data_IF_297155420071
#
_entry.id   IF_297155420071
#
_cell.length_a   1.000
_cell.length_b   1.000
_cell.length_c   1.000
_cell.angle_alpha   90.00
_cell.angle_beta   90.00
_cell.angle_gamma   90.00
#
_symmetry.space_group_name_H-M   'P 1'
#
loop_
_entity.id
_entity.type
_entity.pdbx_description
1 polymer ?
#
# COMPACT_ATOMS: atom_id res chain seq x y z
N UNK A 1 50.02 16.01 -43.87
CA UNK A 1 50.05 15.12 -42.88
C UNK A 1 48.37 14.62 -41.85
N UNK A 2 47.75 13.86 -42.33
CA UNK A 2 47.28 13.57 -41.05
C UNK A 2 46.72 11.68 -42.02
N UNK A 3 47.61 11.41 -40.14
CA UNK A 3 46.90 9.64 -40.57
C UNK A 3 45.56 9.04 -40.27
N UNK A 4 45.46 8.31 -41.32
CA UNK A 4 44.38 7.31 -41.01
C UNK A 4 44.46 6.46 -40.83
N UNK A 5 43.55 6.08 -39.54
CA UNK A 5 44.14 4.58 -39.27
C UNK A 5 43.27 3.58 -39.86
N UNK A 6 43.38 2.03 -39.61
CA UNK A 6 42.72 1.03 -40.08
C UNK A 6 41.48 0.37 -39.70
N UNK A 7 40.47 0.91 -40.40
CA UNK A 7 38.93 0.19 -39.81
C UNK A 7 39.47 -1.32 -39.41
N UNK A 8 38.91 -1.91 -38.17
CA UNK A 8 39.14 -3.09 -37.72
C UNK A 8 37.90 -4.05 -38.58
N UNK A 9 38.13 -5.59 -38.96
CA UNK A 9 36.96 -6.06 -39.26
C UNK A 9 35.83 -6.19 -37.92
N UNK A 10 34.34 -5.61 -38.80
CA UNK A 10 33.57 -6.36 -38.00
C UNK A 10 33.41 -7.72 -37.84
N UNK A 11 33.10 -8.49 -36.62
CA UNK A 11 33.12 -9.65 -36.28
C UNK A 11 31.61 -10.02 -36.39
N UNK A 12 31.20 -11.04 -37.66
CA UNK A 12 29.33 -11.19 -37.17
C UNK A 12 29.10 -11.63 -35.46
N UNK A 13 27.88 -10.74 -34.98
CA UNK A 13 27.35 -11.34 -33.85
C UNK A 13 26.68 -12.77 -34.10
N UNK A 14 26.88 -13.48 -33.66
CA UNK A 14 26.39 -15.03 -33.89
C UNK A 14 24.78 -15.12 -33.20
N UNK A 15 23.76 -15.15 -33.78
CA UNK A 15 22.64 -14.57 -33.63
C UNK A 15 22.20 -16.31 -33.35
N UNK A 16 22.63 -16.85 -32.62
CA UNK A 16 21.88 -18.28 -31.97
C UNK A 16 21.80 -18.53 -30.62
N UNK A 17 20.96 -17.79 -29.65
CA UNK A 17 20.22 -17.62 -28.64
C UNK A 17 18.89 -18.19 -29.28
N UNK A 18 18.94 -19.42 -28.38
CA UNK A 18 18.16 -20.43 -28.47
C UNK A 18 16.85 -19.71 -27.34
N UNK A 19 15.73 -19.87 -28.36
CA UNK A 19 14.34 -19.24 -27.30
C UNK A 19 14.64 -20.11 -25.83
N UNK A 20 14.51 -19.28 -24.44
CA UNK A 20 14.65 -19.66 -23.32
C UNK A 20 12.92 -20.89 -23.48
N UNK A 21 13.08 -21.82 -23.53
CA UNK A 21 11.81 -22.54 -23.31
C UNK A 21 11.34 -22.42 -22.26
N UNK A 22 10.62 -21.31 -21.23
CA UNK A 22 10.07 -21.50 -20.03
C UNK A 22 9.40 -22.98 -19.93
N UNK A 23 10.04 -23.89 -18.71
CA UNK A 23 9.60 -25.12 -18.98
C UNK A 23 7.98 -25.44 -19.20
N UNK A 24 7.85 -26.18 -20.21
CA UNK A 24 6.30 -26.65 -19.75
C UNK A 24 5.30 -26.66 -18.95
N UNK A 25 5.55 -27.48 -17.60
CA UNK A 25 5.64 -27.35 -16.56
C UNK A 25 4.77 -25.95 -15.85
N UNK A 26 5.13 -24.76 -16.21
CA UNK A 26 4.83 -23.64 -16.07
C UNK A 26 3.60 -23.23 -16.46
N UNK A 27 3.63 -23.22 -17.97
CA UNK A 27 2.18 -22.85 -18.51
C UNK A 27 1.13 -23.60 -18.20
N UNK A 28 1.39 -24.90 -18.04
CA UNK A 28 -0.17 -25.83 -17.90
C UNK A 28 -0.17 -25.54 -16.33
N UNK A 29 0.39 -25.68 -15.07
CA UNK A 29 0.23 -25.19 -14.15
C UNK A 29 -0.15 -24.03 -13.53
N UNK A 30 0.12 -22.97 -14.49
CA UNK A 30 -0.38 -21.31 -14.51
C UNK A 30 -2.03 -21.26 -15.55
N UNK A 31 -2.02 -22.29 -15.85
CA UNK A 31 -3.67 -22.58 -16.48
C UNK A 31 -4.60 -23.14 -15.57
N UNK A 32 -4.00 -24.04 -15.07
CA UNK A 32 -4.64 -24.43 -13.73
C UNK A 32 -4.96 -23.92 -12.53
N UNK A 33 -4.06 -23.40 -12.37
CA UNK A 33 -4.35 -22.23 -11.54
C UNK A 33 -5.71 -21.20 -11.63
N UNK A 34 -5.29 -20.70 -12.93
CA UNK A 34 -6.42 -19.95 -13.40
C UNK A 34 -7.67 -20.86 -13.48
N UNK A 35 -7.63 -21.72 -14.36
CA UNK A 35 -9.39 -22.68 -13.96
C UNK A 35 -9.70 -22.93 -12.54
N UNK A 36 -9.10 -23.04 -11.76
CA UNK A 36 -9.66 -23.25 -10.46
C UNK A 36 -10.11 -21.75 -10.05
N UNK A 37 -9.84 -20.92 -10.19
CA UNK A 37 -10.10 -19.26 -9.52
C UNK A 37 -11.19 -18.70 -10.55
N UNK A 38 -11.14 -18.90 -11.92
CA UNK A 38 -12.70 -19.01 -12.56
C UNK A 38 -13.97 -19.89 -12.79
N UNK A 39 -13.68 -21.21 -11.83
CA UNK A 39 -14.67 -22.26 -11.22
C UNK A 39 -15.18 -22.03 -9.80
N UNK A 40 -14.08 -20.94 -9.00
CA UNK A 40 -14.39 -20.69 -7.88
C UNK A 40 -15.26 -19.34 -7.55
N UNK A 41 -14.95 -18.56 -8.48
CA UNK A 41 -16.15 -17.01 -8.48
C UNK A 41 -17.49 -17.63 -8.69
N UNK A 42 -18.23 -18.47 -9.77
CA UNK A 42 -19.63 -19.13 -9.35
C UNK A 42 -20.08 -19.56 -7.82
N UNK A 43 -18.88 -20.34 -7.45
CA UNK A 43 -18.94 -21.15 -6.49
C UNK A 43 -19.41 -21.05 -4.83
N UNK A 44 -18.40 -19.42 -4.51
CA UNK A 44 -18.37 -18.82 -3.59
C UNK A 44 -18.88 -17.46 -3.68
N UNK A 45 -19.67 -16.65 -2.90
CA UNK A 45 -20.38 -15.54 -3.11
C UNK A 45 -19.04 -14.60 -2.59
N UNK A 46 -18.60 -13.42 -3.29
CA UNK A 46 -17.73 -12.15 -3.00
C UNK A 46 -17.57 -12.31 -1.23
N UNK A 47 -19.43 -11.91 -0.96
CA UNK A 47 -19.31 -11.10 0.35
C UNK A 47 -19.04 -12.99 1.36
N UNK A 48 -18.67 -14.25 1.29
CA UNK A 48 -18.23 -14.56 2.04
C UNK A 48 -16.96 -15.10 1.78
N UNK A 49 -16.01 -14.66 0.62
CA UNK A 49 -14.66 -14.63 0.34
C UNK A 49 -13.50 -14.87 1.18
N UNK A 50 -13.96 -13.96 2.65
CA UNK A 50 -12.73 -13.56 3.12
C UNK A 50 -12.66 -14.58 4.20
N UNK A 51 -13.83 -15.29 4.32
CA UNK A 51 -13.78 -16.28 5.40
C UNK A 51 -14.00 -17.63 4.60
N UNK A 52 -13.77 -18.34 3.50
CA UNK A 52 -13.94 -19.31 2.88
C UNK A 52 -12.71 -19.96 2.69
N UNK A 53 -12.70 -21.17 3.68
CA UNK A 53 -11.19 -21.92 3.32
C UNK A 53 -10.87 -22.32 1.68
N UNK A 54 -11.95 -22.32 0.92
CA UNK A 54 -11.15 -22.68 -0.47
C UNK A 54 -10.32 -21.54 -1.11
N UNK A 55 -11.23 -20.11 -0.99
CA UNK A 55 -10.58 -18.96 -1.49
C UNK A 55 -8.77 -19.11 -0.68
N UNK A 56 -8.81 -18.93 0.54
CA UNK A 56 -7.77 -19.40 1.32
C UNK A 56 -6.78 -20.50 0.92
N UNK A 57 -7.23 -21.51 0.44
CA UNK A 57 -6.14 -22.24 0.11
C UNK A 57 -5.78 -22.06 -1.77
N UNK A 58 -6.74 -21.56 -2.35
CA UNK A 58 -6.03 -20.82 -4.16
C UNK A 58 -5.28 -19.64 -3.58
N UNK A 59 -5.30 -18.81 -2.56
CA UNK A 59 -4.17 -17.87 -2.35
C UNK A 59 -3.16 -17.74 -2.14
N UNK A 60 -2.88 -19.32 -1.24
CA UNK A 60 -1.77 -19.94 -0.80
C UNK A 60 -0.75 -20.59 -1.81
N UNK A 61 -1.78 -20.87 -2.70
CA UNK A 61 -1.06 -21.65 -4.06
C UNK A 61 -0.92 -20.22 -5.27
N UNK A 62 -0.79 -19.00 -5.09
CA UNK A 62 -0.80 -17.83 -5.72
C UNK A 62 -1.89 -17.32 -6.78
N UNK A 63 -2.05 -16.42 -7.22
CA UNK A 63 -3.43 -16.01 -7.68
C UNK A 63 -2.34 -15.88 -9.60
N UNK A 64 -3.02 -16.56 -10.19
CA UNK A 64 -2.32 -16.20 -11.85
C UNK A 64 -2.82 -14.27 -12.04
N UNK A 65 -1.84 -13.93 -12.63
CA UNK A 65 -2.14 -12.30 -13.40
C UNK A 65 -3.04 -12.03 -13.97
N UNK A 66 -3.79 -12.91 -15.16
CA UNK A 66 -4.08 -12.94 -15.71
C UNK A 66 -6.09 -12.92 -14.87
N UNK A 67 -5.96 -13.67 -13.52
CA UNK A 67 -7.11 -13.12 -13.10
C UNK A 67 -6.90 -12.17 -11.88
N UNK A 68 -6.25 -11.84 -11.35
CA UNK A 68 -5.76 -11.30 -10.31
C UNK A 68 -6.64 -9.78 -9.63
N UNK A 69 -6.66 -9.02 -10.61
CA UNK A 69 -7.27 -7.95 -10.20
C UNK A 69 -9.29 -8.35 -10.25
N UNK A 70 -9.97 -9.64 -11.16
CA UNK A 70 -10.87 -10.46 -10.62
C UNK A 70 -11.00 -10.88 -9.23
N UNK A 71 -9.76 -12.10 -8.86
CA UNK A 71 -9.79 -11.71 -6.96
C UNK A 71 -9.87 -10.58 -6.53
N UNK A 72 -9.01 -9.62 -6.59
CA UNK A 72 -8.88 -8.86 -5.58
C UNK A 72 -10.64 -7.60 -5.85
N UNK A 73 -11.23 -7.88 -6.95
CA UNK A 73 -12.60 -7.17 -7.01
C UNK A 73 -13.57 -8.22 -6.37
N UNK A 74 -13.24 -9.73 -5.84
CA UNK A 74 -14.13 -10.68 -5.46
C UNK A 74 -13.75 -10.36 -3.87
N UNK A 75 -12.72 -10.66 -3.64
CA UNK A 75 -12.47 -10.47 -1.94
C UNK A 75 -12.80 -8.93 -1.87
N UNK A 76 -13.14 -8.04 -2.21
CA UNK A 76 -13.22 -6.75 -1.97
C UNK A 76 -15.23 -6.35 -2.30
N UNK A 77 -15.78 -7.28 -2.47
CA UNK A 77 -16.98 -7.43 -3.17
C UNK A 77 -17.57 -5.92 -3.53
N UNK A 78 -16.19 -5.30 -4.45
CA UNK A 78 -16.30 -4.41 -4.86
C UNK A 78 -17.65 -4.33 -6.00
N UNK A 79 -17.96 -5.58 -6.82
CA UNK A 79 -18.91 -5.07 -8.30
C UNK A 79 -20.22 -5.09 -7.23
N UNK A 80 -20.55 -5.40 -6.09
CA UNK A 80 -21.80 -5.24 -5.66
C UNK A 80 -21.63 -3.78 -5.06
N UNK A 81 -20.81 -2.27 -5.09
CA UNK A 81 -20.55 -1.19 -5.15
C UNK A 81 -21.04 -0.56 -6.06
N UNK A 82 -20.44 -1.08 -7.42
CA UNK A 82 -20.21 -0.70 -8.58
C UNK A 82 -21.53 -0.37 -9.03
N UNK A 83 -22.45 0.76 -9.25
CA UNK A 83 -23.31 1.41 -9.61
C UNK A 83 -22.98 2.08 -10.95
N UNK A 84 -23.90 1.42 -11.88
CA UNK A 84 -23.63 1.80 -13.50
C UNK A 84 -23.73 3.26 -13.50
N UNK A 85 -22.29 4.10 -14.29
CA UNK A 85 -22.47 5.37 -14.89
C UNK A 85 -22.04 6.06 -13.42
N UNK A 86 -22.07 5.63 -12.21
CA UNK A 86 -21.82 6.49 -11.31
C UNK A 86 -20.11 7.30 -11.14
N UNK A 87 -19.13 6.40 -11.82
CA UNK A 87 -17.95 6.62 -11.88
C UNK A 87 -17.48 7.76 -12.79
N UNK A 88 -18.55 7.63 -13.91
CA UNK A 88 -18.44 8.41 -15.16
C UNK A 88 -19.42 9.86 -14.79
N UNK A 89 -20.44 10.18 -13.89
CA UNK A 89 -20.58 10.69 -13.08
C UNK A 89 -19.56 11.80 -12.18
N UNK A 90 -19.07 10.83 -11.42
CA UNK A 90 -18.14 11.74 -10.29
C UNK A 90 -17.03 12.45 -11.38
N UNK A 91 -16.54 11.50 -12.88
CA UNK A 91 -15.15 12.26 -13.38
C UNK A 91 -15.36 13.78 -14.25
N UNK A 92 -17.13 14.44 -14.02
CA UNK A 92 -17.84 15.10 -14.40
C UNK A 92 -17.90 16.33 -13.36
N UNK A 93 -17.67 16.04 -11.78
CA UNK A 93 -17.11 16.90 -11.06
C UNK A 93 -16.68 17.84 -11.11
N UNK A 94 -16.45 19.18 -11.07
CA UNK A 94 -15.14 20.15 -9.82
C UNK A 94 -13.96 19.31 -10.23
N UNK A 95 -12.98 19.91 -10.30
CA UNK A 95 -11.66 19.73 -9.72
C UNK A 95 -11.69 19.64 -8.15
N UNK A 96 -10.99 18.90 -7.52
CA UNK A 96 -10.83 18.54 -6.10
C UNK A 96 -9.50 19.57 -5.77
N UNK A 97 -9.45 20.26 -4.73
CA UNK A 97 -8.46 21.21 -4.23
C UNK A 97 -7.48 20.60 -4.34
N UNK A 98 -7.11 19.22 -4.64
CA UNK A 98 -6.07 18.46 -4.49
C UNK A 98 -5.50 17.87 -5.92
N UNK A 99 -6.05 18.90 -6.94
CA UNK A 99 -5.86 18.05 -8.33
C UNK A 99 -4.59 18.66 -8.83
N UNK A 100 -3.85 19.27 -8.22
CA UNK A 100 -2.37 19.85 -9.39
C UNK A 100 -1.55 18.67 -8.46
N UNK A 101 -1.79 18.43 -7.22
CA UNK A 101 -0.53 17.29 -6.28
C UNK A 101 -1.07 16.07 -6.80
N UNK A 102 -2.04 15.91 -7.03
CA UNK A 102 -2.25 14.62 -7.95
C UNK A 102 -1.67 14.22 -9.20
N UNK A 103 -1.84 15.46 -10.17
CA UNK A 103 -0.94 15.31 -11.51
C UNK A 103 0.33 15.19 -11.14
N UNK A 104 0.99 16.05 -10.43
CA UNK A 104 2.56 15.52 -9.71
C UNK A 104 2.82 14.15 -8.94
N UNK A 105 2.23 14.21 -8.60
CA UNK A 105 2.67 12.93 -7.77
C UNK A 105 1.93 11.41 -8.75
N UNK A 106 1.42 11.24 -9.90
CA UNK A 106 0.99 10.57 -10.79
C UNK A 106 2.38 10.72 -11.85
N UNK A 107 3.15 11.66 -12.05
CA UNK A 107 4.66 11.61 -12.68
C UNK A 107 5.30 11.05 -11.60
N UNK A 108 5.52 11.51 -10.58
CA UNK A 108 6.05 10.86 -9.41
C UNK A 108 6.56 9.36 -8.95
N UNK A 109 5.52 8.78 -8.42
CA UNK A 109 5.01 7.89 -8.24
C UNK A 109 5.49 6.66 -9.51
N UNK A 110 5.04 7.14 -10.59
CA UNK A 110 4.86 5.96 -11.63
C UNK A 110 5.40 6.38 -12.88
N UNK A 111 6.99 6.81 -12.78
CA UNK A 111 7.89 7.61 -13.90
C UNK A 111 7.94 6.57 -15.28
N UNK A 112 7.83 5.74 -15.20
CA UNK A 112 7.98 4.51 -16.03
C UNK A 112 6.34 4.32 -16.90
N UNK A 113 5.56 4.95 -16.55
CA UNK A 113 4.31 4.62 -16.99
C UNK A 113 3.37 6.01 -17.56
N UNK A 114 3.42 6.36 -18.75
CA UNK A 114 3.71 8.00 -18.84
C UNK A 114 1.59 7.85 -19.31
N UNK A 115 1.17 6.59 -19.62
CA UNK A 115 -0.02 6.70 -19.55
C UNK A 115 -0.73 7.20 -18.74
N UNK A 116 -0.21 6.90 -17.09
CA UNK A 116 -0.73 7.89 -15.50
C UNK A 116 -0.99 9.40 -15.26
N UNK A 117 0.23 9.94 -16.44
CA UNK A 117 0.46 11.13 -15.64
C UNK A 117 -0.37 11.91 -16.76
N UNK A 118 -1.34 11.68 -17.61
CA UNK A 118 -2.08 12.77 -17.85
C UNK A 118 -3.19 13.38 -16.98
N UNK A 119 -3.62 14.69 -17.13
CA UNK A 119 -4.40 15.52 -16.28
C UNK A 119 -5.98 14.89 -16.69
N UNK A 120 -5.85 14.16 -17.83
CA UNK A 120 -7.54 13.53 -17.94
C UNK A 120 -6.86 11.82 -17.96
N UNK A 121 -5.84 11.44 -17.69
CA UNK A 121 -5.46 10.08 -17.20
C UNK A 121 -6.11 9.53 -16.28
N UNK A 122 -6.10 8.14 -16.69
CA UNK A 122 -6.87 7.22 -15.51
C UNK A 122 -6.26 7.52 -14.10
N UNK A 123 -5.43 7.50 -13.49
CA UNK A 123 -5.33 7.85 -12.18
C UNK A 123 -5.43 9.16 -11.48
N UNK A 124 -5.45 10.33 -11.99
CA UNK A 124 -6.26 11.37 -11.85
C UNK A 124 -7.92 11.45 -11.85
N UNK A 125 -8.31 11.01 -12.99
CA UNK A 125 -9.58 10.80 -12.86
C UNK A 125 -9.96 9.78 -11.79
N UNK A 126 -9.31 8.79 -11.69
CA UNK A 126 -10.23 7.62 -10.49
C UNK A 126 -10.08 8.68 -9.16
N UNK A 127 -8.76 9.32 -8.59
CA UNK A 127 -8.81 10.00 -7.28
C UNK A 127 -9.86 11.20 -7.10
N UNK A 128 -9.72 12.33 -8.42
CA UNK A 128 -10.91 13.19 -8.14
C UNK A 128 -12.12 12.98 -8.27
N UNK A 129 -12.71 11.83 -8.90
CA UNK A 129 -13.66 11.11 -8.57
C UNK A 129 -14.17 10.52 -7.14
N UNK A 130 -12.56 9.64 -6.66
CA UNK A 130 -12.95 9.27 -5.33
C UNK A 130 -13.36 10.59 -4.12
N UNK A 131 -11.83 11.87 -4.22
CA UNK A 131 -12.02 12.25 -3.45
C UNK A 131 -13.30 13.59 -3.20
N UNK A 132 -14.24 13.32 -4.53
CA UNK A 132 -15.10 14.40 -4.83
C UNK A 132 -16.56 13.33 -3.58
N UNK A 133 -16.40 12.36 -4.39
CA UNK A 133 -17.47 11.09 -3.09
C UNK A 133 -17.42 11.36 -2.22
N UNK A 134 -15.52 11.41 -1.41
CA UNK A 134 -15.66 11.54 -0.18
C UNK A 134 -14.80 12.67 0.29
N UNK A 135 -15.30 13.87 0.58
CA UNK A 135 -14.97 14.84 0.95
C UNK A 135 -13.96 14.76 2.37
N UNK A 136 -14.30 13.86 3.05
CA UNK A 136 -12.97 14.36 4.14
C UNK A 136 -12.46 13.44 4.46
N UNK A 137 -11.77 13.12 3.17
CA UNK A 137 -10.19 12.44 2.88
C UNK A 137 -9.50 13.30 2.16
N UNK A 138 -8.50 13.22 3.36
CA UNK A 138 -7.22 14.48 2.99
C UNK A 138 -6.29 13.58 2.13
N UNK A 139 -6.09 13.63 0.87
CA UNK A 139 -5.23 13.63 -0.22
C UNK A 139 -3.72 13.48 0.12
N UNK A 140 -2.71 12.36 -0.17
CA UNK A 140 -1.43 12.28 0.15
C UNK A 140 -0.84 11.31 -1.07
N UNK A 141 -0.13 11.50 -1.62
CA UNK A 141 0.99 10.56 -2.33
C UNK A 141 0.37 8.87 -2.27
N UNK A 142 0.30 8.86 -1.55
CA UNK A 142 0.13 6.99 -0.77
C UNK A 142 -0.90 6.79 -1.60
N UNK A 143 -2.11 7.73 -1.14
CA UNK A 143 -3.28 7.53 -2.23
C UNK A 143 -3.10 7.23 -4.12
N UNK A 144 -2.32 7.91 -4.99
CA UNK A 144 -1.92 8.16 -5.80
C UNK A 144 -0.98 6.42 -6.07
N UNK A 145 -0.17 6.32 -5.10
CA UNK A 145 0.66 5.05 -5.28
C UNK A 145 -0.07 3.97 -5.15
N UNK A 146 -0.77 3.49 -4.36
CA UNK A 146 -2.12 2.62 -4.11
C UNK A 146 -3.36 2.45 -5.61
N UNK A 147 -3.37 3.54 -6.21
CA UNK A 147 -4.52 3.69 -7.11
C UNK A 147 -3.76 3.49 -8.34
N UNK A 148 -2.54 3.87 -8.88
CA UNK A 148 -2.42 3.77 -9.99
C UNK A 148 -1.19 2.07 -10.12
N UNK A 149 -1.29 1.57 -9.30
CA UNK A 149 -0.56 0.31 -9.02
C UNK A 149 -2.31 -0.84 -9.15
N UNK A 150 -3.30 -0.43 -8.97
CA UNK A 150 -4.64 -0.67 -8.94
C UNK A 150 -4.85 -0.84 -10.85
N UNK A 151 -4.18 0.44 -11.25
CA UNK A 151 -4.37 0.58 -12.81
C UNK A 151 -3.73 -0.09 -13.77
N UNK A 152 -2.63 -0.60 -12.95
CA UNK A 152 -1.92 -1.39 -13.77
C UNK A 152 -2.26 -2.47 -14.45
N UNK A 153 -3.27 -3.01 -13.72
CA UNK A 153 -3.69 -4.47 -13.12
C UNK A 153 -4.96 -4.52 -13.79
N UNK A 154 -6.11 -3.72 -13.41
CA UNK A 154 -7.75 -3.75 -13.76
C UNK A 154 -7.82 -2.53 -14.78
N UNK A 155 -8.99 -3.16 -15.49
CA UNK A 155 -9.87 -1.62 -15.87
C UNK A 155 -10.11 -0.90 -14.93
N UNK A 156 -10.01 0.74 -15.72
CA UNK A 156 -9.71 2.02 -15.19
C UNK A 156 -11.18 1.38 -13.82
N UNK A 157 -12.44 1.66 -14.57
CA UNK A 157 -13.86 1.66 -13.27
C UNK A 157 -13.61 0.52 -12.62
N UNK A 158 -13.49 -0.89 -12.80
CA UNK A 158 -12.88 -1.85 -11.91
C UNK A 158 -11.81 -1.13 -10.70
N UNK A 159 -10.46 -0.58 -11.28
CA UNK A 159 -9.83 -0.13 -10.24
C UNK A 159 -10.76 0.67 -9.34
N UNK A 160 -11.32 1.94 -9.65
CA UNK A 160 -12.14 2.61 -9.17
C UNK A 160 -12.84 1.81 -8.16
N UNK A 161 -13.67 1.27 -8.48
CA UNK A 161 -14.22 0.16 -7.80
C UNK A 161 -13.67 -0.62 -6.66
N UNK A 162 -12.03 -1.16 -6.66
CA UNK A 162 -11.50 -1.82 -5.82
C UNK A 162 -11.25 -0.89 -4.91
N UNK A 163 -10.35 0.33 -5.13
CA UNK A 163 -10.09 1.01 -4.54
C UNK A 163 -10.67 2.04 -3.37
N UNK A 164 -12.15 2.19 -4.02
CA UNK A 164 -12.96 2.61 -3.04
C UNK A 164 -13.35 1.62 -1.80
N UNK A 165 -13.93 0.70 -2.52
CA UNK A 165 -13.89 -0.98 -1.07
C UNK A 165 -13.03 -1.10 -0.42
N UNK A 166 -11.48 -1.42 -0.94
CA UNK A 166 -10.28 -0.69 0.00
C UNK A 166 -10.31 0.24 0.92
N UNK A 167 -10.36 1.79 0.92
CA UNK A 167 -10.74 2.53 1.31
C UNK A 167 -11.56 2.26 2.40
N UNK A 168 -13.22 1.92 2.29
CA UNK A 168 -13.81 1.92 3.70
C UNK A 168 -13.41 0.63 4.25
N UNK A 169 -12.68 -0.65 3.85
CA UNK A 169 -12.45 -1.67 4.54
C UNK A 169 -11.47 -1.47 5.50
N UNK A 170 -10.76 -0.59 4.74
CA UNK A 170 -9.13 -0.67 5.24
C UNK A 170 -8.39 0.50 5.48
N UNK A 171 -8.43 1.44 4.23
CA UNK A 171 -7.39 3.09 4.49
C UNK A 171 -8.26 4.18 4.75
N UNK A 172 -9.17 4.02 4.53
CA UNK A 172 -9.90 5.47 5.07
C UNK A 172 -9.52 5.78 6.57
N UNK A 173 -9.18 5.16 7.67
CA UNK A 173 -9.20 6.17 8.94
C UNK A 173 -6.90 6.56 8.74
N UNK A 174 -6.66 6.24 7.50
CA UNK A 174 -5.05 6.89 7.56
C UNK A 174 -5.23 7.95 6.96
N UNK A 175 -6.21 8.42 6.27
CA UNK A 175 -6.28 10.09 5.23
C UNK A 175 -7.37 10.89 5.98
N UNK A 176 -8.11 10.27 7.23
CA UNK A 176 -9.27 11.77 7.49
C UNK A 176 -8.31 12.33 8.48
N UNK A 177 -9.53 13.70 8.72
CA UNK A 177 -8.78 15.12 8.93
C UNK A 177 -8.24 15.02 10.40
N UNK A 178 -8.94 13.92 11.31
CA UNK A 178 -8.79 13.34 12.73
C UNK A 178 -8.72 12.32 12.96
N UNK A 179 -7.54 11.85 12.35
CA UNK A 179 -7.06 10.39 12.61
C UNK A 179 -5.60 10.26 13.72
N UNK A 180 -5.85 9.46 14.36
CA UNK A 180 -5.20 8.49 15.69
C UNK A 180 -4.25 7.05 14.58
N UNK A 181 -5.07 7.04 13.96
CA UNK A 181 -4.44 5.58 12.82
C UNK A 181 -3.12 4.91 13.12
N UNK A 182 -2.59 5.87 12.40
CA UNK A 182 -1.13 5.75 12.18
C UNK A 182 -0.87 5.95 13.62
N UNK A 183 -0.53 6.42 14.55
CA UNK A 183 -0.22 6.49 15.82
C UNK A 183 -0.38 5.18 16.55
N UNK A 184 -1.57 5.02 16.57
CA UNK A 184 -2.04 3.48 16.86
C UNK A 184 -1.39 2.45 16.66
N UNK A 185 -1.32 2.35 14.96
CA UNK A 185 -0.39 1.30 14.21
C UNK A 185 1.05 1.63 14.60
N UNK A 186 1.40 2.19 14.29
CA UNK A 186 3.12 2.84 14.91
C UNK A 186 3.44 2.31 15.95
N UNK A 187 2.65 2.50 17.21
CA UNK A 187 2.62 1.78 18.48
C UNK A 187 2.35 0.38 18.16
N UNK A 188 1.49 0.12 18.03
CA UNK A 188 1.54 -1.86 17.45
C UNK A 188 2.30 -2.22 17.31
N UNK A 189 2.84 -2.10 16.19
CA UNK A 189 4.13 -2.03 15.43
C UNK A 189 5.55 -2.40 16.35
N UNK A 190 5.47 -1.18 16.84
CA UNK A 190 7.04 -0.49 17.79
C UNK A 190 6.80 -1.92 18.62
N UNK A 191 5.68 -2.45 19.78
CA UNK A 191 5.38 -3.20 20.15
C UNK A 191 5.71 -4.40 19.97
N UNK A 192 5.28 -5.04 18.81
CA UNK A 192 5.77 -6.28 18.22
C UNK A 192 6.75 -6.63 18.13
N UNK A 193 7.55 -5.47 17.34
CA UNK A 193 9.17 -5.43 16.87
C UNK A 193 9.30 -5.45 18.46
N UNK A 194 9.43 -4.95 19.47
CA UNK A 194 10.24 -5.48 20.45
C UNK A 194 10.05 -6.71 21.17
N UNK A 195 8.97 -7.10 20.96
CA UNK A 195 8.42 -8.53 21.05
C UNK A 195 9.48 -9.57 20.54
N UNK A 196 9.41 -9.08 19.00
CA UNK A 196 9.83 -10.18 18.13
C UNK A 196 11.87 -10.05 18.21
N UNK A 197 12.45 -8.61 18.11
CA UNK A 197 13.21 -8.40 18.52
C UNK A 197 13.80 -6.97 18.92
N UNK A 198 14.18 -7.31 20.17
CA UNK A 198 14.12 -6.00 21.65
C UNK A 198 15.49 -5.24 20.73
N UNK A 199 16.86 -5.76 20.34
CA UNK A 199 18.03 -5.24 20.04
C UNK A 199 17.74 -4.50 18.56
N UNK A 200 16.77 -4.45 18.01
CA UNK A 200 16.53 -4.08 16.53
C UNK A 200 15.53 -2.65 17.22
N UNK A 201 14.64 -3.12 18.09
CA UNK A 201 13.70 -2.31 18.59
C UNK A 201 14.41 -1.31 19.38
N UNK A 202 15.96 -1.15 20.39
CA UNK A 202 16.26 -0.30 20.66
C UNK A 202 17.66 0.11 19.43
N UNK A 203 17.49 -0.43 18.63
CA UNK A 203 18.68 0.28 17.73
C UNK A 203 17.61 1.21 16.96
N UNK A 204 16.68 1.17 16.40
CA UNK A 204 15.81 2.17 15.80
C UNK A 204 15.01 3.50 16.76
N UNK A 205 14.48 3.22 17.83
CA UNK A 205 13.64 3.81 18.28
C UNK A 205 14.75 4.46 19.87
N UNK A 206 15.07 4.10 20.50
CA UNK A 206 16.25 4.44 21.33
C UNK A 206 17.52 5.53 20.46
N UNK A 207 18.27 4.31 19.89
CA UNK A 207 19.74 4.92 19.26
C UNK A 207 19.31 5.81 18.31
N UNK A 208 18.56 5.15 17.31
CA UNK A 208 18.65 6.41 16.19
C UNK A 208 17.17 7.51 16.02
N UNK A 209 16.72 7.36 17.43
CA UNK A 209 15.48 7.93 17.46
C UNK A 209 14.19 8.28 16.26
N UNK A 210 14.74 6.83 15.97
CA UNK A 210 13.40 7.12 14.67
C UNK A 210 11.85 7.18 15.28
N UNK A 211 11.11 7.82 14.50
CA UNK A 211 9.64 7.54 15.20
C UNK A 211 9.14 6.43 15.11
N UNK A 212 8.38 5.47 14.87
CA UNK A 212 8.03 3.96 14.79
C UNK A 212 6.58 4.69 13.57
N UNK A 213 6.20 5.81 13.77
CA UNK A 213 5.08 6.19 12.35
C UNK A 213 5.95 6.70 11.10
N UNK A 214 7.21 6.55 10.99
CA UNK A 214 8.08 7.09 10.25
C UNK A 214 8.45 6.41 9.24
N UNK A 215 8.17 4.90 9.96
CA UNK A 215 8.33 3.44 9.35
C UNK A 215 6.91 3.33 9.01
N UNK A 216 5.95 2.95 9.42
CA UNK A 216 4.72 2.64 9.39
C UNK A 216 3.91 3.34 8.19
N UNK A 217 3.71 4.73 8.65
CA UNK A 217 3.06 5.43 7.91
C UNK A 217 3.54 5.08 5.72
N UNK A 218 4.72 4.96 5.66
CA UNK A 218 5.16 4.83 4.44
C UNK A 218 4.18 3.14 4.02
N UNK A 219 4.56 2.65 4.97
CA UNK A 219 4.61 1.14 4.57
C UNK A 219 3.01 0.48 4.55
N UNK A 220 1.75 1.24 5.32
CA UNK A 220 0.50 1.13 5.81
C UNK A 220 -0.53 1.64 5.12
N UNK A 221 0.23 3.47 4.84
CA UNK A 221 -0.59 4.31 3.76
C UNK A 221 -0.96 3.74 2.48
N UNK A 222 0.33 3.26 1.66
CA UNK A 222 0.42 3.09 0.63
C UNK A 222 0.74 1.58 0.38
N UNK A 223 -0.13 0.81 1.06
CA UNK A 223 -0.42 -0.72 1.02
C UNK A 223 1.55 -1.64 0.78
N UNK A 224 2.67 -1.35 1.08
CA UNK A 224 4.12 -0.94 0.78
C UNK A 224 4.63 -1.21 -0.88
N UNK A 225 3.34 -0.39 -1.51
CA UNK A 225 3.66 0.24 -2.88
C UNK A 225 5.30 1.45 -2.86
N UNK A 226 6.25 1.06 -3.74
CA UNK A 226 7.37 1.52 -3.38
C UNK A 226 8.36 0.90 -2.58
N UNK A 227 7.72 0.18 -1.66
CA UNK A 227 8.58 -0.29 -0.67
C UNK A 227 9.24 -2.02 -1.19
N UNK A 228 8.25 -2.77 -1.46
CA UNK A 228 8.23 -4.38 -2.16
C UNK A 228 8.29 -3.70 -3.88
N UNK A 229 8.80 -4.75 -4.74
CA UNK A 229 9.29 -4.86 -6.07
C UNK A 229 7.70 -5.50 -6.33
N UNK A 230 7.48 -5.30 -7.39
CA UNK A 230 5.55 -5.61 -8.00
C UNK A 230 5.17 -7.19 -7.64
N UNK A 231 6.29 -8.06 -7.97
CA UNK A 231 5.96 -9.26 -7.71
C UNK A 231 5.55 -9.85 -6.15
N UNK A 232 6.04 -9.11 -5.45
CA UNK A 232 6.30 -9.65 -3.65
C UNK A 232 4.81 -8.66 -3.59
N UNK A 233 4.55 -7.22 -3.67
CA UNK A 233 3.36 -6.43 -3.60
C UNK A 233 2.09 -7.31 -3.93
N UNK A 234 2.20 -8.23 -5.29
CA UNK A 234 1.04 -8.53 -5.52
C UNK A 234 0.55 -9.90 -4.45
N UNK A 235 1.57 -10.53 -4.48
CA UNK A 235 1.26 -11.67 -3.32
C UNK A 235 1.13 -10.65 -1.77
N UNK A 236 1.47 -10.13 -1.53
CA UNK A 236 1.12 -9.11 -0.23
C UNK A 236 -0.78 -9.14 -0.05
N UNK A 237 -0.38 -7.92 -1.37
CA UNK A 237 -2.06 -7.71 -1.78
C UNK A 237 -3.23 -8.87 -1.86
N UNK A 238 -2.85 -10.26 -2.61
CA UNK A 238 -3.69 -11.20 -2.33
C UNK A 238 -4.23 -11.97 -1.08
N UNK A 239 -2.74 -11.64 -0.16
CA UNK A 239 -3.39 -11.77 1.54
C UNK A 239 -3.95 -11.14 2.10
N UNK A 240 -3.62 -9.83 1.68
CA UNK A 240 -3.79 -9.25 2.73
C UNK A 240 -5.37 -8.93 2.44
N UNK A 241 -6.10 -8.51 1.44
CA UNK A 241 -7.01 -8.45 0.65
C UNK A 241 -8.33 -9.70 2.15
N UNK A 242 -7.71 -10.64 1.98
CA UNK A 242 -8.13 -11.98 2.83
C UNK A 242 -8.25 -11.49 4.21
N UNK A 243 -6.45 -11.48 4.56
CA UNK A 243 -6.49 -11.72 5.99
C UNK A 243 -6.79 -10.11 6.80
N UNK A 244 -6.92 -9.08 6.04
CA UNK A 244 -6.82 -7.39 6.58
C UNK A 244 -5.57 -6.91 7.07
N UNK A 245 -5.68 -5.75 7.56
CA UNK A 245 -4.32 -5.27 7.89
C UNK A 245 -3.18 -5.81 8.98
N UNK A 246 -3.99 -6.91 9.64
CA UNK A 246 -2.90 -7.44 10.90
C UNK A 246 -2.16 -8.60 9.64
N UNK A 247 -2.16 -8.71 8.49
CA UNK A 247 -0.88 -9.28 7.14
C UNK A 247 -0.14 -8.29 7.06
N UNK A 248 -0.23 -6.80 7.26
CA UNK A 248 0.82 -6.00 6.93
C UNK A 248 1.53 -5.82 7.63
N UNK A 249 1.55 -6.02 9.27
CA UNK A 249 2.10 -5.85 10.31
C UNK A 249 3.48 -6.97 10.56
N UNK A 250 2.61 -8.22 10.19
CA UNK A 250 3.42 -9.80 9.75
C UNK A 250 4.45 -9.25 8.96
N UNK A 251 4.17 -8.50 7.56
CA UNK A 251 5.10 -8.43 6.23
C UNK A 251 6.03 -7.34 7.01
N UNK A 252 5.60 -6.02 7.66
CA UNK A 252 6.53 -5.22 8.28
C UNK A 252 7.49 -5.95 9.09
N UNK A 253 7.34 -7.28 9.96
CA UNK A 253 8.58 -7.43 10.55
C UNK A 253 9.41 -8.45 10.37
N UNK A 254 8.87 -8.84 9.07
CA UNK A 254 9.62 -10.12 7.87
C UNK A 254 10.23 -8.76 7.42
N UNK A 255 9.99 -7.46 6.70
CA UNK A 255 10.99 -7.33 5.73
C UNK A 255 12.13 -6.31 6.71
N UNK A 256 11.57 -5.91 8.10
CA UNK A 256 12.37 -5.68 8.82
C UNK A 256 13.62 -6.13 9.63
N UNK A 257 13.46 -7.65 9.58
CA UNK A 257 14.34 -8.59 9.85
C UNK A 257 15.59 -8.85 8.39
N UNK A 258 14.71 -8.85 7.62
CA UNK A 258 15.57 -9.46 5.88
C UNK A 258 16.45 -8.04 6.01
N UNK A 259 16.25 -6.72 6.62
CA UNK A 259 17.38 -5.64 6.48
C UNK A 259 17.62 -5.77 7.51
N UNK A 260 17.80 -6.45 8.53
CA UNK A 260 18.62 -6.03 10.09
C UNK A 260 19.91 -5.65 10.13
N UNK A 261 20.59 -6.85 9.60
CA UNK A 261 21.78 -6.51 9.87
C UNK A 261 22.32 -5.38 9.20
N UNK A 262 21.46 -4.61 8.06
CA UNK A 262 21.89 -2.94 7.82
C UNK A 262 21.85 -2.06 8.96
N UNK A 263 20.44 -2.57 9.35
CA UNK A 263 20.15 -1.13 10.11
C UNK A 263 20.98 -1.26 11.32
N UNK A 264 21.16 -2.58 12.20
CA UNK A 264 22.64 -2.71 13.08
C UNK A 264 23.40 -1.80 13.31
N UNK A 265 23.96 -1.51 11.64
CA UNK A 265 25.19 -0.88 10.92
C UNK A 265 25.15 0.56 10.94
N UNK A 266 24.09 0.96 10.50
CA UNK A 266 23.14 2.29 10.38
C UNK A 266 23.69 3.12 11.17
N UNK A 267 24.33 4.29 10.94
CA UNK A 267 24.73 5.37 11.79
C UNK A 267 24.08 6.37 11.79
N UNK A 268 22.87 6.81 11.19
CA UNK A 268 21.97 7.65 10.81
C UNK A 268 20.22 7.36 10.75
N UNK A 269 19.89 7.80 10.92
CA UNK A 269 18.11 7.81 10.56
C UNK A 269 17.59 7.36 9.43
N UNK A 270 18.31 8.46 8.61
CA UNK A 270 18.05 8.75 7.28
C UNK A 270 18.31 7.11 6.57
N UNK A 271 19.83 6.48 6.90
CA UNK A 271 20.18 5.20 6.18
C UNK A 271 19.55 3.88 7.00
N UNK A 272 18.88 4.05 8.11
CA UNK A 272 18.14 3.02 8.56
C UNK A 272 16.46 3.09 7.69
N UNK A 273 15.99 4.28 7.73
CA UNK A 273 14.53 4.41 6.84
C UNK A 273 15.06 3.93 5.51
N UNK A 274 15.58 4.31 4.68
CA UNK A 274 16.84 4.23 3.68
C UNK A 274 15.93 2.39 3.40
N UNK A 275 16.88 1.99 4.09
CA UNK A 275 17.09 0.19 4.11
C UNK A 275 15.53 -0.43 4.46
N UNK A 276 14.77 0.52 5.25
CA UNK A 276 13.05 -0.04 5.49
C UNK A 276 12.55 0.25 4.22
N UNK A 277 11.90 1.49 4.33
CA UNK A 277 11.35 1.90 2.99
C UNK A 277 12.11 1.27 1.50
N UNK A 278 12.98 1.25 1.27
CA UNK A 278 14.10 0.88 0.10
C UNK A 278 14.52 -0.64 0.02
N UNK A 279 13.99 -1.56 0.49
CA UNK A 279 15.17 -3.09 0.90
C UNK A 279 15.60 -3.21 -0.17
N UNK A 280 17.32 -3.32 -0.21
CA UNK A 280 17.88 -3.93 -0.94
C UNK A 280 17.43 -5.10 -1.54
N UNK A 281 17.07 -5.46 -2.95
CA UNK A 281 16.71 -7.04 -3.49
C UNK A 281 17.03 -7.96 -2.82
N UNK A 282 18.72 -8.26 -2.69
CA UNK A 282 19.48 -9.34 -2.21
C UNK A 282 19.40 -9.35 -0.83
N UNK A 283 18.75 -8.50 -0.20
CA UNK A 283 18.18 -9.03 1.18
C UNK A 283 17.07 -9.50 1.29
N UNK A 284 15.84 -9.78 0.49
CA UNK A 284 14.72 -10.02 -0.02
C UNK A 284 15.01 -11.69 -0.09
N UNK A 285 14.17 -12.51 0.69
CA UNK A 285 13.88 -14.20 0.21
C UNK A 285 12.94 -14.03 -1.09
N UNK A 286 12.96 -15.00 -1.89
CA UNK A 286 11.92 -15.45 -2.95
C UNK A 286 10.65 -14.58 -2.29
N UNK A 287 9.65 -14.51 -3.39
CA UNK A 287 8.21 -13.66 -2.97
C UNK A 287 7.65 -14.98 -2.00
N UNK A 288 7.44 -16.38 -2.60
CA UNK A 288 6.99 -17.70 -1.63
C UNK A 288 7.69 -17.80 -0.11
N UNK A 289 8.88 -17.42 -0.12
CA UNK A 289 9.50 -17.31 1.31
C UNK A 289 9.10 -16.63 2.07
N UNK A 290 8.63 -15.27 1.97
CA UNK A 290 8.72 -14.15 2.04
C UNK A 290 7.19 -14.29 2.78
N UNK A 291 5.91 -15.18 1.93
CA UNK A 291 5.08 -15.46 2.14
C UNK A 291 4.96 -16.44 3.38
N UNK A 292 5.72 -17.89 3.74
CA UNK A 292 6.29 -18.30 4.19
C UNK A 292 6.40 -17.84 6.01
N UNK A 293 7.84 -16.96 5.86
CA UNK A 293 7.84 -16.15 7.24
C UNK A 293 7.14 -15.35 7.72
N UNK A 294 6.24 -14.49 6.74
CA UNK A 294 4.82 -13.80 7.46
C UNK A 294 4.00 -14.70 8.12
N UNK A 295 3.62 -15.65 7.87
CA UNK A 295 2.55 -16.53 8.12
C UNK A 295 3.62 -17.46 9.07
N UNK A 296 4.96 -17.33 10.02
CA UNK A 296 5.01 -18.00 10.61
C UNK A 296 5.53 -16.77 11.80
N UNK A 297 5.40 -15.81 11.59
CA UNK A 297 5.34 -14.81 12.62
C UNK A 297 4.64 -14.75 13.87
N UNK A 298 4.98 -14.81 14.79
CA UNK A 298 4.60 -14.82 16.27
C UNK A 298 3.48 -13.73 16.23
N UNK A 299 2.50 -13.36 15.90
CA UNK A 299 1.64 -11.70 15.99
C UNK A 299 -0.05 -12.49 15.64
N UNK A 300 -0.90 -13.05 16.13
CA UNK A 300 -2.01 -13.39 16.03
C UNK A 300 -3.00 -12.26 15.79
N UNK A 301 -3.92 -12.35 15.48
CA UNK A 301 -4.71 -10.96 14.53
C UNK A 301 -5.83 -11.05 15.87
N UNK A 302 -5.84 -11.50 16.63
CA UNK A 302 -6.53 -12.10 18.11
C UNK A 302 -5.92 -10.66 18.71
N UNK A 303 -4.52 -10.73 19.12
CA UNK A 303 -3.98 -9.78 19.50
C UNK A 303 -4.00 -8.59 19.57
N UNK A 304 -3.60 -8.34 18.00
CA UNK A 304 -3.36 -7.07 16.98
C UNK A 304 -4.53 -5.91 17.69
N UNK A 305 -5.87 -7.48 17.57
CA UNK A 305 -7.26 -6.47 17.37
C UNK A 305 -7.55 -6.18 19.03
N UNK A 306 -7.52 -6.53 20.06
CA UNK A 306 -7.52 -6.23 21.31
C UNK A 306 -6.30 -4.76 21.71
N UNK A 307 -5.33 -5.11 21.31
CA UNK A 307 -4.50 -4.28 21.81
C UNK A 307 -4.70 -3.16 21.11
N UNK A 308 -5.32 -2.50 19.40
CA UNK A 308 -5.82 -1.94 18.76
C UNK A 308 -6.49 -0.77 19.99
N UNK A 309 -7.61 -1.69 20.01
CA UNK A 309 -9.24 -1.27 20.98
C UNK A 309 -8.55 -0.55 22.15
N UNK A 310 -7.52 -1.18 23.38
CA UNK A 310 -6.44 -0.54 24.23
C UNK A 310 -6.20 1.37 23.63
N UNK A 311 -5.18 1.01 22.97
CA UNK A 311 -4.25 1.89 22.25
C UNK A 311 -5.25 3.25 22.05
N UNK A 312 -6.62 2.93 21.29
CA UNK A 312 -7.43 4.15 20.42
C UNK A 312 -8.06 4.52 21.50
N UNK A 313 -8.63 3.95 22.89
CA UNK A 313 -9.00 4.09 24.04
C UNK A 313 -8.23 5.08 24.87
N UNK A 314 -6.80 4.97 24.90
CA UNK A 314 -5.78 5.73 25.57
C UNK A 314 -5.75 6.88 24.77
N UNK A 315 -5.69 6.91 23.53
CA UNK A 315 -5.73 8.26 22.80
C UNK A 315 -6.66 9.17 23.04
N UNK A 316 -8.06 8.58 22.73
CA UNK A 316 -8.94 9.41 23.27
C UNK A 316 -9.42 9.86 24.48
N UNK A 317 -8.59 9.58 25.95
CA UNK A 317 -8.79 9.90 26.86
C UNK A 317 -7.73 11.31 26.79
N UNK A 318 -6.23 11.18 26.17
CA UNK A 318 -5.12 11.94 26.09
C UNK A 318 -5.99 13.07 25.57
N UNK A 319 -6.36 13.33 24.53
CA UNK A 319 -6.84 14.17 23.68
C UNK A 319 -8.12 15.13 24.27
N UNK A 320 -8.99 14.64 25.15
CA UNK A 320 -9.88 15.19 26.12
C UNK A 320 -8.95 15.33 27.57
N UNK A 321 -8.18 15.16 27.89
CA UNK A 321 -7.61 15.67 29.01
C UNK A 321 -7.16 17.09 28.75
N UNK A 322 -6.11 17.59 27.47
CA UNK A 322 -5.97 19.04 27.07
C UNK A 322 -6.88 19.93 26.55
N UNK A 323 -7.18 20.89 27.83
CA UNK A 323 -8.07 21.96 27.06
C UNK A 323 -7.08 22.77 26.42
N UNK A 324 -7.65 23.36 25.66
CA UNK A 324 -7.29 24.92 24.79
C UNK A 324 -6.33 25.53 25.67
N UNK A 325 -5.16 25.66 26.37
CA UNK A 325 -4.72 26.80 26.90
C UNK A 325 -3.89 27.05 25.77
N UNK A 326 -4.22 27.98 25.46
CA UNK A 326 -3.21 29.40 25.11
C UNK A 326 -3.99 30.59 24.02
N UNK A 327 -4.20 31.32 24.35
CA UNK A 327 -5.16 32.56 23.40
C UNK A 327 -5.39 33.43 24.39
N UNK A 328 -4.92 34.07 25.16
CA UNK A 328 -4.80 35.32 25.76
C UNK A 328 -5.65 36.50 24.96
N UNK A 329 -7.08 36.54 24.75
CA UNK A 329 -7.73 37.18 24.20
C UNK A 329 -7.42 38.54 25.24
N UNK A 330 -6.97 39.78 24.62
CA UNK A 330 -6.61 41.26 25.61
C UNK A 330 -8.42 41.50 24.80
N UNK A 331 -8.69 41.77 26.12
CA UNK A 331 -10.38 42.60 25.90
C UNK A 331 -10.01 43.64 24.86
N UNK A 332 -10.93 43.10 23.89
CA UNK A 332 -11.48 44.96 23.38
C UNK A 332 -13.10 45.14 24.02
N UNK A 333 -12.30 46.36 24.34
CA UNK A 333 -13.11 47.15 24.81
C UNK A 333 -14.68 47.61 24.07
N UNK A 334 -15.65 47.15 24.52
CA UNK A 334 -17.17 47.50 23.82
C UNK A 334 -17.09 48.81 23.59
N UNK A 335 -17.05 49.17 22.00
CA UNK A 335 -17.45 51.02 21.80
C UNK A 335 -19.51 50.64 21.61
N UNK A 336 -19.76 51.29 22.41
CA UNK A 336 -21.51 51.51 22.34
C UNK A 336 -21.00 53.06 20.85
N UNK A 337 -22.17 52.60 20.41
CA UNK A 337 -22.85 53.36 19.49
C UNK A 337 -24.08 54.40 20.06
N UNK A 338 -24.07 55.55 19.76
CA UNK A 338 -25.14 56.28 20.84
C UNK A 338 -26.66 56.36 19.55
N UNK A 339 -27.65 56.20 20.45
CA UNK A 339 -28.99 56.33 20.18
C UNK A 339 -29.69 57.67 19.93
N UNK A 340 -29.72 57.84 18.31
CA UNK A 340 -30.61 58.88 18.10
C UNK A 340 -31.46 58.39 16.58
#
# INVERSE_FOLDING_TARGET
MHSSAPRSPMVPVDVSGSPVTEPAESIDAHRQRELKWMALFPSVPPSQARKNKKVKKLLQEGVPSSVRYLVWCHLMDSKARALPGVYAKLGKRPRVPAFSEIEKDAAKCFPDQPQLHSAQGPLVSLLQAYLSMVPDIQYSPGLASVSGHLLLLAPEEDAFWIFASMMDAHLRPYFSTNTNQVEVDASLFSKALEVNDPVLAKKLYVQLSITPASITWPWFSALFVGTLPTEYLHRVWDIFLYDGMSYLFRIGLVVTNCVRHLILRAKSEEAALEYLIHPPLACLPSATELFSLASNVKLKDDDIRKQRVKLEQQLKRTTQVRPPNGISIMQTTSISLPKT
#
